data_IF_783175965294
#
_entry.id   IF_783175965294
#
_cell.length_a   1.000
_cell.length_b   1.000
_cell.length_c   1.000
_cell.angle_alpha   90.00
_cell.angle_beta   90.00
_cell.angle_gamma   90.00
#
_symmetry.space_group_name_H-M   'P 1'
#
loop_
_entity.id
_entity.type
_entity.pdbx_description
1 polymer ?
#
# COMPACT_ATOMS: atom_id res chain seq x y z
N UNK A 1 3.57 -3.90 -4.60
CA UNK A 1 2.12 -3.79 -4.13
C UNK A 1 1.31 -3.75 -5.37
N UNK A 2 0.31 -4.52 -5.51
CA UNK A 2 -0.72 -4.81 -6.70
C UNK A 2 -1.78 -4.79 -6.14
N UNK A 3 -3.10 -4.64 -6.73
CA UNK A 3 -4.12 -4.63 -6.67
C UNK A 3 -4.92 -6.37 -6.52
N UNK A 4 -4.43 -7.38 -7.16
CA UNK A 4 -4.43 -8.01 -6.97
C UNK A 4 -3.88 -9.07 -5.59
N UNK A 5 -2.88 -8.44 -4.94
CA UNK A 5 -2.58 -8.82 -3.64
C UNK A 5 -3.52 -8.11 -2.77
N UNK A 6 -3.84 -6.90 -3.07
CA UNK A 6 -4.62 -5.89 -2.09
C UNK A 6 -5.82 -7.31 -1.74
N UNK A 7 -6.91 -7.20 -2.81
CA UNK A 7 -7.83 -7.93 -3.23
C UNK A 7 -7.81 -9.27 -2.19
N UNK A 8 -6.34 -9.75 -2.16
CA UNK A 8 -6.14 -11.36 -1.38
C UNK A 8 -6.28 -10.44 -0.29
N UNK A 9 -5.50 -9.72 0.20
CA UNK A 9 -5.78 -9.08 2.05
C UNK A 9 -6.59 -8.70 2.32
N UNK A 10 -7.25 -8.51 1.11
CA UNK A 10 -9.21 -8.12 1.75
C UNK A 10 -10.11 -9.17 2.00
N UNK A 11 -10.23 -10.31 1.62
CA UNK A 11 -10.25 -11.37 1.56
C UNK A 11 -9.87 -12.23 2.78
N UNK A 12 -8.83 -11.95 3.03
CA UNK A 12 -8.33 -12.39 4.31
C UNK A 12 -8.31 -11.90 5.24
N UNK A 13 -9.17 -10.36 5.34
CA UNK A 13 -9.24 -9.71 6.49
C UNK A 13 -8.16 -9.72 7.25
N UNK A 14 -7.05 -8.94 6.29
CA UNK A 14 -5.85 -8.91 6.75
C UNK A 14 -5.08 -7.26 7.22
N UNK A 15 -6.56 -6.37 6.73
CA UNK A 15 -6.46 -5.03 7.40
C UNK A 15 -7.19 -5.21 8.86
N UNK A 16 -6.58 -4.59 9.46
CA UNK A 16 -6.86 -3.75 10.77
C UNK A 16 -7.63 -2.51 11.08
N UNK A 17 -6.66 -1.68 9.83
CA UNK A 17 -6.71 0.16 10.09
C UNK A 17 -7.28 0.34 8.53
N UNK A 18 -8.37 0.83 8.25
CA UNK A 18 -8.38 1.22 6.69
C UNK A 18 -7.21 2.01 6.23
N UNK A 19 -6.67 3.08 7.31
CA UNK A 19 -5.36 3.81 6.74
C UNK A 19 -4.42 2.60 6.36
N UNK A 20 -3.91 1.04 6.49
CA UNK A 20 -3.11 0.00 6.04
C UNK A 20 -4.16 0.20 4.25
N UNK A 21 -4.98 -0.07 4.65
CA UNK A 21 -5.75 -0.16 2.64
C UNK A 21 -5.57 0.85 2.10
N UNK A 22 -5.43 2.26 2.88
CA UNK A 22 -5.32 3.73 2.03
C UNK A 22 -3.19 3.81 1.40
N UNK A 23 -2.57 3.06 2.23
CA UNK A 23 -1.14 3.53 2.40
C UNK A 23 -0.94 2.14 1.12
N UNK A 24 -1.26 1.14 1.56
CA UNK A 24 -1.14 -0.23 -0.20
C UNK A 24 -1.77 0.41 -1.08
N UNK A 25 -2.75 1.26 -1.64
CA UNK A 25 -3.42 1.95 -2.64
C UNK A 25 -2.14 3.25 -2.97
N UNK A 26 -2.12 4.01 -2.35
CA UNK A 26 -0.83 4.82 -2.39
C UNK A 26 0.31 4.33 -2.72
N UNK A 27 0.82 3.22 -2.13
CA UNK A 27 2.04 2.67 -2.24
C UNK A 27 2.27 1.94 -3.45
N UNK A 28 0.59 1.57 -4.42
CA UNK A 28 0.93 1.37 -5.86
C UNK A 28 1.38 2.18 -6.82
N UNK A 29 0.67 3.25 -6.87
CA UNK A 29 0.94 4.72 -7.31
C UNK A 29 2.08 5.34 -7.06
N UNK A 30 2.56 5.11 -5.80
CA UNK A 30 4.27 5.87 -5.55
C UNK A 30 4.98 4.74 -6.65
N UNK A 31 5.33 3.47 -6.43
CA UNK A 31 5.87 2.46 -7.23
C UNK A 31 5.42 2.76 -8.37
N UNK A 32 4.57 2.65 -8.77
CA UNK A 32 4.06 3.22 -10.66
C UNK A 32 5.00 4.13 -10.88
N UNK A 33 5.16 5.35 -10.28
CA UNK A 33 6.03 6.48 -10.42
C UNK A 33 7.09 6.38 -10.77
N UNK A 34 7.94 5.65 -9.17
CA UNK A 34 9.21 5.40 -9.34
C UNK A 34 9.94 4.52 -10.29
N UNK A 35 9.38 4.06 -10.80
CA UNK A 35 9.61 2.68 -11.58
C UNK A 35 10.01 2.88 -13.28
N UNK A 36 8.28 3.79 -13.46
CA UNK A 36 8.37 4.14 -14.52
C UNK A 36 8.80 5.94 -14.98
N UNK A 37 9.57 5.61 -15.88
CA UNK A 37 9.98 7.00 -16.99
C UNK A 37 8.81 7.74 -16.81
N UNK A 38 8.91 9.48 -16.81
CA UNK A 38 7.79 10.69 -16.66
C UNK A 38 7.23 10.68 -17.38
N UNK A 39 7.49 10.01 -18.87
CA UNK A 39 7.41 10.08 -19.66
C UNK A 39 6.21 8.64 -20.36
N UNK A 40 6.34 7.99 -19.99
CA UNK A 40 5.73 6.59 -20.42
C UNK A 40 4.36 6.84 -19.89
N UNK A 41 3.12 6.17 -20.86
CA UNK A 41 1.62 5.91 -20.41
C UNK A 41 1.54 5.33 -19.43
N UNK A 42 2.53 4.71 -18.62
CA UNK A 42 2.04 4.12 -16.99
C UNK A 42 2.51 4.74 -16.05
N UNK A 43 3.23 5.73 -16.09
CA UNK A 43 3.24 6.88 -14.94
C UNK A 43 2.23 8.05 -15.33
N UNK A 44 1.98 8.24 -16.59
CA UNK A 44 0.68 9.27 -17.05
C UNK A 44 -0.76 8.86 -16.02
N UNK A 45 -1.06 7.36 -16.46
CA UNK A 45 -2.30 6.55 -15.76
C UNK A 45 -2.05 6.21 -14.38
N UNK A 46 -0.96 6.31 -13.60
CA UNK A 46 -0.41 6.02 -12.40
C UNK A 46 -0.81 7.76 -11.72
N UNK A 47 -0.41 8.87 -12.16
CA UNK A 47 -0.60 9.66 -11.87
C UNK A 47 -2.58 10.08 -11.74
N UNK A 48 -2.96 9.35 -13.07
CA UNK A 48 -4.24 9.98 -13.14
C UNK A 48 -5.00 9.35 -12.25
N UNK A 49 -4.67 8.05 -11.62
CA UNK A 49 -5.17 7.29 -10.82
C UNK A 49 -4.71 7.53 -9.12
N UNK A 50 -3.99 8.16 -9.30
CA UNK A 50 -4.05 8.77 -7.82
C UNK A 50 -5.09 10.16 -7.39
N UNK A 51 -5.03 10.79 -8.40
CA UNK A 51 -5.75 12.13 -8.03
C UNK A 51 -7.29 11.19 -8.19
N UNK A 52 -7.54 10.60 -8.89
CA UNK A 52 -8.98 10.17 -8.73
C UNK A 52 -9.41 9.45 -7.17
N UNK A 53 -8.20 9.03 -6.62
CA UNK A 53 -7.91 7.81 -5.55
C UNK A 53 -8.50 9.45 -4.47
N UNK A 54 -7.71 9.86 -4.62
CA UNK A 54 -7.61 10.90 -3.22
C UNK A 54 -8.98 12.01 -3.39
N UNK A 55 -9.26 12.18 -4.40
CA UNK A 55 -10.74 12.55 -4.45
C UNK A 55 -11.63 11.76 -3.68
N UNK A 56 -11.61 10.73 -4.34
CA UNK A 56 -12.43 9.92 -4.11
C UNK A 56 -12.80 9.86 -2.15
N UNK A 57 -11.16 9.63 -1.94
CA UNK A 57 -11.45 9.80 -0.58
C UNK A 57 -11.97 11.18 0.76
N UNK A 58 -12.06 12.15 0.13
CA UNK A 58 -12.24 13.11 0.13
C UNK A 58 -14.31 13.59 0.26
N UNK A 59 -14.45 13.09 -0.86
CA UNK A 59 -15.74 12.82 -1.26
C UNK A 59 -16.53 11.85 -0.04
N UNK A 60 -16.06 11.14 0.31
CA UNK A 60 -16.20 10.37 1.16
C UNK A 60 -15.69 10.25 2.72
N UNK A 61 -15.54 11.33 2.52
CA UNK A 61 -14.74 11.86 4.30
C UNK A 61 -14.06 10.87 5.23
N UNK A 62 -13.44 10.23 4.04
CA UNK A 62 -12.30 8.92 4.90
C UNK A 62 -11.30 9.26 5.46
N UNK A 63 -10.72 10.06 4.58
CA UNK A 63 -9.47 11.07 5.24
C UNK A 63 -9.77 11.59 6.76
N UNK A 64 -10.99 12.05 7.30
CA UNK A 64 -11.21 11.89 8.75
C UNK A 64 -10.61 10.89 9.52
N UNK A 65 -11.36 9.90 9.60
CA UNK A 65 -10.98 8.39 9.82
C UNK A 65 -9.72 8.38 10.10
N UNK A 66 -8.58 8.29 9.12
CA UNK A 66 -7.37 8.27 8.74
C UNK A 66 -6.61 9.27 9.70
N UNK A 67 -6.67 10.05 10.34
CA UNK A 67 -6.47 11.63 11.20
C UNK A 67 -6.32 10.84 12.34
N UNK A 68 -7.25 10.04 12.59
CA UNK A 68 -7.78 9.53 13.62
C UNK A 68 -6.90 8.58 14.28
N UNK A 69 -6.54 7.64 13.34
CA UNK A 69 -5.46 6.42 13.62
C UNK A 69 -3.86 6.41 13.46
N UNK A 70 -3.38 7.91 12.90
CA UNK A 70 -2.31 8.28 13.15
C UNK A 70 -1.51 8.22 14.64
N UNK A 71 -2.29 8.20 15.95
CA UNK A 71 -1.96 8.00 17.08
C UNK A 71 -1.80 6.71 17.27
N UNK A 72 -1.47 5.37 16.66
CA UNK A 72 -1.15 4.23 17.11
C UNK A 72 0.26 4.00 16.03
N UNK A 73 1.14 4.02 16.78
CA UNK A 73 2.59 3.23 15.84
C UNK A 73 2.39 2.47 15.70
N UNK A 74 2.54 1.18 14.45
CA UNK A 74 2.50 -0.18 14.18
C UNK A 74 3.69 -0.94 14.96
N UNK A 75 3.46 -1.37 16.03
CA UNK A 75 4.08 -2.05 16.68
C UNK A 75 5.16 -3.47 15.46
N UNK A 76 6.43 -2.92 15.49
CA UNK A 76 7.36 -3.64 15.23
C UNK A 76 6.88 -5.04 14.57
N UNK A 77 7.20 -4.98 13.08
CA UNK A 77 7.16 -6.31 11.64
C UNK A 77 8.03 -7.52 12.84
N UNK A 78 7.52 -8.48 13.09
CA UNK A 78 8.72 -9.88 13.30
C UNK A 78 9.79 -9.99 12.78
N UNK A 79 11.13 -9.43 13.34
CA UNK A 79 12.52 -10.34 12.83
C UNK A 79 12.54 -11.21 11.73
N UNK A 80 12.63 -11.66 10.58
CA UNK A 80 12.92 -12.60 9.46
C UNK A 80 14.35 -13.46 10.35
N UNK A 81 14.12 -14.01 11.34
CA UNK A 81 15.38 -15.01 11.52
C UNK A 81 15.27 -16.24 11.39
N UNK A 82 16.31 -17.01 10.92
CA UNK A 82 16.92 -18.53 10.88
C UNK A 82 15.90 -18.83 9.61
N UNK A 83 17.10 -19.75 8.89
CA UNK A 83 18.12 -20.54 9.25
C UNK A 83 19.18 -21.02 7.92
N UNK A 84 20.59 -20.74 8.42
CA UNK A 84 21.78 -21.44 8.21
C UNK A 84 21.74 -22.79 7.73
N UNK A 85 21.41 -23.44 6.20
CA UNK A 85 21.89 -24.21 5.51
C UNK A 85 23.40 -24.68 5.21
N UNK A 86 23.20 -25.59 6.14
CA UNK A 86 25.19 -26.18 6.23
C UNK A 86 25.23 -27.06 5.29
N UNK A 87 26.97 -26.91 5.06
CA UNK A 87 27.37 -28.19 4.06
C UNK A 87 27.84 -29.12 4.39
N UNK A 88 27.87 -30.01 3.30
CA UNK A 88 28.36 -31.48 2.67
C UNK A 88 27.49 -32.08 1.89
N UNK A 89 27.81 -33.22 1.04
CA UNK A 89 28.55 -33.28 0.15
C UNK A 89 28.64 -33.27 -0.82
#
# INVERSE_FOLDING_TARGET
MDFQRMRNKINKIEYTDPGEMVDDIRRIFYNCQQYNMPTAPEYAAGQKMSRFFEKRLRELNIDQYLSRAAGKSPTKSPARGQKAGGRRK
#
